data_IF_548610907369
#
_entry.id   IF_548610907369
#
_cell.length_a   1.000
_cell.length_b   1.000
_cell.length_c   1.000
_cell.angle_alpha   90.00
_cell.angle_beta   90.00
_cell.angle_gamma   90.00
#
_symmetry.space_group_name_H-M   'P 1'
#
loop_
_entity.id
_entity.type
_entity.pdbx_description
1 polymer ?
#
# COMPACT_ATOMS: atom_id res chain seq x y z
N UNK A 1 -1.04 10.28 6.56
CA UNK A 1 -1.62 11.37 5.26
C UNK A 1 -2.41 10.34 4.93
N UNK A 2 -3.54 10.73 4.36
CA UNK A 2 -4.30 10.25 3.55
C UNK A 2 -3.38 9.94 1.76
N UNK A 3 -3.22 8.34 1.42
CA UNK A 3 -2.41 8.57 0.09
C UNK A 3 -4.01 8.58 -1.08
N UNK A 4 -3.27 8.52 -2.21
CA UNK A 4 -4.11 8.48 -3.65
C UNK A 4 -5.10 7.17 -3.71
N UNK A 5 -5.85 7.15 -4.00
CA UNK A 5 -6.65 5.84 -4.37
C UNK A 5 -5.68 4.93 -5.36
N UNK A 6 -5.13 5.18 -6.18
CA UNK A 6 -4.35 4.30 -7.11
C UNK A 6 -3.36 3.47 -6.34
N UNK A 7 -2.78 4.40 -5.17
CA UNK A 7 -1.66 4.06 -4.09
C UNK A 7 -2.28 2.71 -3.56
N UNK A 8 -2.97 2.18 -3.34
CA UNK A 8 -4.04 1.07 -2.18
C UNK A 8 -3.80 -0.19 -3.45
N UNK A 9 -4.57 0.70 -4.44
CA UNK A 9 -4.51 -0.13 -5.71
C UNK A 9 -3.43 -1.22 -5.90
N UNK A 10 -2.23 -0.28 -5.93
CA UNK A 10 -1.03 -0.70 -6.18
C UNK A 10 -0.42 -1.98 -4.92
N UNK A 11 -0.90 -1.61 -3.48
CA UNK A 11 -0.66 -2.13 -2.81
C UNK A 11 -1.00 -3.67 -2.93
N UNK A 12 -2.45 -3.80 -2.80
CA UNK A 12 -2.99 -4.93 -3.22
C UNK A 12 -2.27 -5.58 -4.01
N UNK A 13 -2.08 -5.15 -5.53
CA UNK A 13 -1.46 -5.85 -6.24
C UNK A 13 -0.35 -6.51 -6.07
N UNK A 14 0.44 -5.65 -5.57
CA UNK A 14 1.71 -5.67 -4.65
C UNK A 14 1.57 -7.07 -4.41
N UNK A 15 0.55 -6.78 -3.05
CA UNK A 15 -0.30 -8.26 -1.74
C UNK A 15 -0.22 -9.69 -2.55
N UNK A 16 -0.97 -9.31 -3.57
CA UNK A 16 -1.79 -10.41 -4.39
C UNK A 16 -0.76 -11.16 -5.25
N UNK A 17 0.51 -10.93 -5.92
CA UNK A 17 0.80 -10.63 -7.24
C UNK A 17 -0.06 -10.46 -8.73
N UNK A 18 -0.73 -9.70 -8.50
CA UNK A 18 -1.58 -9.42 -10.11
C UNK A 18 -0.63 -8.20 -10.73
N UNK A 19 -0.91 -8.61 -11.73
CA UNK A 19 0.09 -8.00 -13.22
C UNK A 19 -0.75 -6.66 -13.44
N UNK A 20 0.35 -5.73 -14.02
CA UNK A 20 -0.39 -4.74 -14.62
C UNK A 20 -1.63 -5.05 -15.39
N UNK A 21 -1.17 -6.18 -16.14
CA UNK A 21 -2.53 -6.89 -17.42
C UNK A 21 -3.18 -6.80 -16.81
N UNK A 22 -3.40 -7.50 -15.65
CA UNK A 22 -4.84 -7.54 -14.95
C UNK A 22 -5.36 -6.41 -14.10
N UNK A 23 -5.09 -5.28 -14.29
CA UNK A 23 -5.18 -4.09 -13.45
C UNK A 23 -7.28 -3.58 -13.64
N UNK A 24 -7.30 -3.60 -14.90
CA UNK A 24 -8.10 -3.47 -15.85
C UNK A 24 -9.66 -3.91 -15.74
N UNK A 25 -9.18 -5.17 -15.15
CA UNK A 25 -9.99 -6.32 -15.28
C UNK A 25 -10.19 -6.69 -13.34
N UNK A 26 -9.23 -6.14 -12.53
CA UNK A 26 -9.12 -6.82 -11.01
C UNK A 26 -10.53 -5.76 -10.43
N UNK A 27 -11.27 -6.65 -9.85
CA UNK A 27 -12.17 -5.72 -8.79
C UNK A 27 -11.57 -5.76 -7.27
N UNK A 28 -11.57 -4.68 -7.08
CA UNK A 28 -10.28 -4.14 -6.24
C UNK A 28 -11.22 -4.40 -4.43
N UNK A 29 -12.56 -4.21 -5.09
CA UNK A 29 -13.52 -3.86 -3.61
C UNK A 29 -14.06 -5.53 -3.24
N UNK A 30 -14.34 -6.47 -4.41
CA UNK A 30 -14.40 -7.83 -4.45
C UNK A 30 -13.10 -8.52 -3.80
N UNK A 31 -12.08 -8.27 -3.97
CA UNK A 31 -10.91 -8.52 -3.77
C UNK A 31 -10.34 -8.15 -2.46
N UNK A 32 -10.82 -7.15 -2.02
CA UNK A 32 -10.43 -6.49 -0.26
C UNK A 32 -11.72 -7.09 0.53
N UNK A 33 -13.18 -7.90 0.41
CA UNK A 33 -13.87 -8.08 0.68
C UNK A 33 -13.67 -9.46 0.95
N UNK A 34 -13.35 -10.30 -0.03
CA UNK A 34 -12.77 -12.04 -0.09
C UNK A 34 -11.80 -12.11 0.82
N UNK A 35 -10.47 -10.94 0.86
CA UNK A 35 -9.25 -11.51 1.66
C UNK A 35 -9.53 -11.01 3.36
N UNK A 36 -10.46 -10.08 3.96
CA UNK A 36 -10.42 -9.15 4.86
C UNK A 36 -11.60 -8.22 5.10
N UNK A 37 -12.78 -9.09 4.52
CA UNK A 37 -14.68 -8.87 5.21
C UNK A 37 -14.50 -7.16 5.47
N UNK A 38 -13.96 -6.80 4.28
CA UNK A 38 -13.79 -5.14 4.52
C UNK A 38 -14.24 -4.47 2.86
N UNK A 39 -14.67 -3.69 2.53
CA UNK A 39 -14.77 -2.64 1.66
C UNK A 39 -13.14 -2.17 1.34
N UNK A 40 -13.10 -2.03 0.35
CA UNK A 40 -11.74 -0.87 -0.57
C UNK A 40 -11.72 0.06 0.49
N UNK A 41 -12.73 0.99 0.08
CA UNK A 41 -12.64 1.85 1.02
C UNK A 41 -11.97 1.98 2.61
N UNK A 42 -12.63 0.79 3.75
CA UNK A 42 -12.39 0.60 5.09
C UNK A 42 -11.14 -0.18 4.94
N UNK A 43 -10.37 -0.72 3.56
CA UNK A 43 -8.89 -1.07 3.53
C UNK A 43 -8.22 0.02 3.48
N UNK A 44 -8.61 0.77 2.60
CA UNK A 44 -7.58 2.06 2.48
C UNK A 44 -7.50 3.05 3.80
N UNK A 45 -8.50 2.83 4.68
CA UNK A 45 -8.83 3.46 6.10
C UNK A 45 -7.55 2.72 7.22
N UNK A 46 -7.34 1.61 7.38
CA UNK A 46 -6.70 0.77 7.96
C UNK A 46 -5.03 0.83 7.61
N UNK A 47 -5.11 1.00 6.54
CA UNK A 47 -3.90 1.46 5.78
C UNK A 47 -3.20 2.46 6.07
N UNK A 48 -4.07 3.77 5.73
CA UNK A 48 -3.69 4.74 5.97
C UNK A 48 -3.21 4.86 7.92
N UNK A 49 -3.64 4.46 8.58
CA UNK A 49 -3.79 4.16 9.91
C UNK A 49 -2.21 2.74 10.69
N UNK A 50 -2.08 1.99 9.58
CA UNK A 50 -0.97 1.56 9.82
C UNK A 50 0.03 1.83 9.35
N UNK A 51 0.25 2.38 7.78
CA UNK A 51 1.18 3.05 7.60
C UNK A 51 2.29 3.79 8.84
N UNK A 52 1.92 5.19 9.60
CA UNK A 52 3.13 5.21 10.60
C UNK A 52 3.61 4.51 11.57
N UNK A 53 3.07 2.90 11.43
CA UNK A 53 3.21 1.72 12.57
C UNK A 53 4.42 0.96 11.74
N UNK A 54 4.78 1.13 10.27
CA UNK A 54 5.56 0.43 9.86
C UNK A 54 7.29 0.66 10.34
N UNK A 55 7.66 -0.32 10.08
CA UNK A 55 9.32 -0.56 10.09
C UNK A 55 10.18 1.03 9.33
N UNK A 56 10.67 1.90 9.87
CA UNK A 56 11.54 3.21 8.95
C UNK A 56 12.30 2.37 8.57
N UNK A 57 12.29 2.94 7.28
CA UNK A 57 13.04 1.97 5.67
C UNK A 57 14.20 3.38 5.66
N UNK A 58 15.06 3.51 5.17
CA UNK A 58 16.03 4.69 4.82
C UNK A 58 16.17 4.57 3.36
N UNK A 59 15.63 5.48 2.54
CA UNK A 59 16.25 5.61 1.25
C UNK A 59 17.68 6.38 0.81
N UNK A 60 18.63 5.77 0.45
CA UNK A 60 20.20 5.55 -0.13
C UNK A 60 19.88 6.80 -1.21
N UNK A 61 18.75 6.57 -1.93
CA UNK A 61 19.24 7.86 -3.26
C UNK A 61 19.00 9.21 -2.51
N UNK A 62 17.59 9.31 -1.61
CA UNK A 62 16.93 10.90 -1.13
C UNK A 62 17.48 10.88 0.02
N UNK A 63 18.19 10.44 0.95
CA UNK A 63 19.19 10.41 2.11
C UNK A 63 17.69 10.22 3.20
N UNK A 64 15.97 10.63 2.91
CA UNK A 64 15.14 10.54 3.93
C UNK A 64 14.96 9.32 4.26
N UNK A 65 14.24 8.95 5.65
CA UNK A 65 13.60 7.96 6.05
C UNK A 65 11.98 7.99 5.95
N UNK A 66 11.52 7.02 5.88
CA UNK A 66 10.05 6.79 5.15
C UNK A 66 9.36 5.28 6.22
N UNK A 67 8.57 5.37 6.99
CA UNK A 67 7.68 4.40 6.76
C UNK A 67 6.77 3.73 5.53
N UNK A 68 6.88 2.80 5.13
CA UNK A 68 6.12 1.73 4.24
C UNK A 68 5.98 0.84 3.94
N UNK A 69 4.72 0.51 3.24
CA UNK A 69 4.32 -0.99 2.92
C UNK A 69 5.30 -1.45 1.82
N UNK A 70 6.22 -2.41 2.35
CA UNK A 70 7.40 -2.64 1.23
C UNK A 70 7.13 -4.56 0.77
N UNK A 71 7.29 -4.60 -0.65
CA UNK A 71 7.25 -6.20 -0.74
C UNK A 71 8.55 -6.79 -1.65
N UNK A 72 9.17 -7.30 -1.47
CA UNK A 72 10.40 -7.90 -2.76
C UNK A 72 10.99 -6.67 -2.40
N UNK A 73 11.35 -5.44 -1.82
CA UNK A 73 12.42 -4.40 -2.08
C UNK A 73 11.60 -3.11 -2.57
N UNK A 74 10.33 -3.62 -2.96
CA UNK A 74 9.25 -2.57 -3.67
C UNK A 74 8.46 -1.79 -2.66
N UNK A 75 8.66 -0.64 -2.38
CA UNK A 75 7.78 0.09 -1.60
C UNK A 75 6.32 0.51 -2.33
N UNK A 76 5.38 -0.05 -2.13
CA UNK A 76 4.25 0.45 -3.11
C UNK A 76 3.54 1.79 -2.30
N UNK A 77 3.76 1.99 -0.81
CA UNK A 77 3.18 3.46 -0.07
C UNK A 77 4.13 3.78 1.21
N UNK A 78 4.36 4.58 0.76
CA UNK A 78 5.18 5.48 1.57
C UNK A 78 4.99 6.70 2.51
N UNK A 79 5.12 7.72 3.54
CA UNK A 79 5.28 8.37 3.67
C UNK A 79 6.44 8.76 4.74
N UNK A 80 7.04 9.75 5.12
CA UNK A 80 8.24 10.68 5.13
C UNK A 80 8.32 10.43 6.62
N UNK A 81 8.82 9.63 7.52
CA UNK A 81 9.18 9.10 8.85
C UNK A 81 9.76 10.90 9.41
N UNK A 82 8.86 11.19 10.55
CA UNK A 82 9.55 12.26 11.20
C UNK A 82 10.19 11.75 12.09
N UNK A 83 11.21 12.57 12.43
CA UNK A 83 13.36 12.46 13.11
C UNK A 83 12.59 11.80 14.50
#
# INVERSE_FOLDING_TARGET
MKQDYFSYEELLMGLFNISDELYETTDFDELTMEHFDISFEKFANVVDVLLPLTAVVHSPLSGKNYHAFLKDGIAFIKTEASA
#
